data_IF_521754623593
#
_entry.id   IF_521754623593
#
_cell.length_a   1.000
_cell.length_b   1.000
_cell.length_c   1.000
_cell.angle_alpha   90.00
_cell.angle_beta   90.00
_cell.angle_gamma   90.00
#
_symmetry.space_group_name_H-M   'P 1'
#
loop_
_entity.id
_entity.type
_entity.pdbx_description
1 polymer ?
#
# COMPACT_ATOMS: atom_id res chain seq x y z
N UNK A 1 0.77 5.85 -0.88
CA UNK A 1 0.10 5.26 -2.03
C UNK A 1 -1.50 5.77 -1.76
N UNK A 2 -1.91 5.49 -0.69
CA UNK A 2 -3.59 5.97 -0.21
C UNK A 2 -3.50 7.64 -1.22
N UNK A 3 -2.40 8.39 -0.26
CA UNK A 3 -2.49 9.84 -0.31
C UNK A 3 -2.47 10.32 -1.80
N UNK A 4 -1.41 9.27 -2.84
CA UNK A 4 -1.33 9.71 -4.29
C UNK A 4 -2.49 9.05 -5.02
N UNK A 5 -3.50 7.76 -4.25
CA UNK A 5 -4.73 7.72 -4.84
C UNK A 5 -5.85 9.32 -4.64
N UNK A 6 -5.79 9.77 -3.42
CA UNK A 6 -6.84 10.78 -3.01
C UNK A 6 -6.74 11.95 -3.96
N UNK A 7 -5.33 12.37 -3.89
CA UNK A 7 -5.05 12.81 -4.97
C UNK A 7 -5.23 13.30 -6.15
N UNK A 8 -5.43 11.65 -6.82
CA UNK A 8 -5.56 11.70 -8.31
C UNK A 8 -6.87 11.93 -8.29
N UNK A 9 -7.92 11.38 -7.50
CA UNK A 9 -9.67 11.08 -7.72
C UNK A 9 -9.86 12.89 -7.13
N UNK A 10 -9.16 13.49 -6.46
CA UNK A 10 -9.67 14.83 -6.37
C UNK A 10 -9.49 16.01 -7.93
N UNK A 11 -8.68 15.64 -9.03
CA UNK A 11 -8.21 15.97 -10.00
C UNK A 11 -6.82 16.85 -9.59
N UNK A 12 -6.45 16.63 -8.20
CA UNK A 12 -4.84 17.50 -8.25
C UNK A 12 -3.86 17.56 -8.80
N UNK A 13 -3.41 16.52 -9.28
CA UNK A 13 -2.61 15.34 -9.97
C UNK A 13 -2.89 14.02 -11.09
N UNK A 14 -2.26 14.25 -11.84
CA UNK A 14 -2.24 13.06 -13.12
C UNK A 14 -1.80 11.97 -13.17
N UNK A 15 -1.68 10.78 -13.02
CA UNK A 15 -1.16 9.31 -13.42
C UNK A 15 0.15 9.49 -14.39
N UNK A 16 -0.51 10.43 -15.49
CA UNK A 16 0.45 10.69 -16.39
C UNK A 16 1.29 12.07 -16.52
N UNK A 17 1.47 12.89 -15.10
CA UNK A 17 1.86 13.28 -14.98
C UNK A 17 3.26 13.79 -14.58
N UNK A 18 4.48 13.89 -15.07
CA UNK A 18 5.96 13.96 -15.70
C UNK A 18 6.81 14.40 -14.06
N UNK A 19 7.01 13.50 -13.26
CA UNK A 19 7.63 14.48 -12.05
C UNK A 19 9.26 14.35 -12.25
N UNK A 20 9.96 15.42 -11.91
CA UNK A 20 11.62 15.55 -12.32
C UNK A 20 11.86 15.15 -11.03
N UNK A 21 12.74 14.13 -10.99
CA UNK A 21 13.61 13.18 -10.80
C UNK A 21 15.04 14.16 -9.77
N UNK A 22 14.43 14.19 -8.18
CA UNK A 22 15.88 14.99 -7.16
C UNK A 22 16.65 14.20 -7.24
N UNK A 23 17.62 14.80 -6.63
CA UNK A 23 19.11 14.06 -6.08
C UNK A 23 18.60 13.46 -5.18
N UNK A 24 17.71 13.53 -4.54
CA UNK A 24 17.32 12.85 -2.66
C UNK A 24 16.98 11.74 -3.38
N UNK A 25 15.39 11.97 -3.87
CA UNK A 25 15.05 10.83 -4.59
C UNK A 25 15.82 9.56 -5.13
N UNK A 26 16.92 9.84 -5.86
CA UNK A 26 18.18 8.93 -6.44
C UNK A 26 18.52 8.59 -5.65
N UNK A 27 19.10 9.24 -4.97
CA UNK A 27 20.10 8.55 -3.77
C UNK A 27 19.57 7.89 -2.75
N UNK A 28 18.13 7.01 -2.44
CA UNK A 28 17.57 6.13 -2.17
C UNK A 28 18.59 4.83 -1.94
N UNK A 29 18.25 4.89 -0.75
CA UNK A 29 19.32 3.32 -0.68
C UNK A 29 17.81 2.25 -0.36
N UNK A 30 18.63 0.99 -0.35
CA UNK A 30 17.48 -0.17 -0.12
C UNK A 30 16.77 -0.60 -1.31
N UNK A 31 15.57 -0.58 -1.52
CA UNK A 31 14.87 -1.04 -2.75
C UNK A 31 14.54 0.06 -3.54
N UNK A 32 14.87 0.20 -4.59
CA UNK A 32 14.86 1.03 -5.92
C UNK A 32 14.43 0.67 -7.03
N UNK A 33 13.65 1.21 -7.91
CA UNK A 33 13.22 1.06 -9.14
C UNK A 33 13.98 1.61 -9.98
N UNK A 34 15.05 2.23 -9.78
CA UNK A 34 16.46 2.97 -10.55
C UNK A 34 15.78 3.95 -11.20
N UNK A 35 15.14 5.01 -10.34
CA UNK A 35 14.88 6.56 -10.86
C UNK A 35 16.38 7.24 -11.11
N UNK A 36 16.76 7.74 -12.45
CA UNK A 36 17.62 8.64 -12.60
C UNK A 36 17.42 10.32 -12.34
N UNK A 37 18.63 10.56 -11.82
CA UNK A 37 18.39 12.47 -11.25
C UNK A 37 18.48 13.56 -12.25
N UNK A 38 17.78 14.24 -12.34
CA UNK A 38 17.15 14.95 -14.25
C UNK A 38 16.06 14.33 -14.66
N UNK A 39 15.82 13.09 -14.52
CA UNK A 39 14.63 12.56 -15.68
C UNK A 39 13.47 13.04 -15.25
N UNK A 40 12.42 12.82 -15.95
CA UNK A 40 10.74 12.74 -15.63
C UNK A 40 10.76 11.74 -15.87
N UNK A 41 9.74 10.78 -15.04
CA UNK A 41 9.21 10.09 -14.48
C UNK A 41 7.94 9.50 -14.14
N UNK A 42 6.87 9.14 -14.92
CA UNK A 42 5.25 9.34 -14.82
C UNK A 42 5.30 8.98 -13.53
N UNK A 43 4.36 9.41 -13.21
CA UNK A 43 3.20 9.26 -11.95
C UNK A 43 3.42 7.74 -11.90
N UNK A 44 1.98 7.05 -12.85
CA UNK A 44 1.76 6.07 -12.85
C UNK A 44 3.09 5.13 -12.75
N UNK A 45 4.11 5.09 -13.26
CA UNK A 45 5.15 4.53 -12.84
C UNK A 45 5.71 4.43 -12.12
N UNK A 46 5.99 5.87 -11.36
CA UNK A 46 6.65 5.87 -9.87
C UNK A 46 5.83 4.92 -8.84
N UNK A 47 3.85 4.90 -9.44
CA UNK A 47 3.04 4.14 -8.06
C UNK A 47 3.53 2.61 -8.54
N UNK A 48 3.42 2.05 -9.62
CA UNK A 48 4.23 0.96 -9.80
C UNK A 48 5.46 0.54 -9.36
N UNK A 49 6.49 1.67 -9.30
CA UNK A 49 7.58 1.27 -8.45
C UNK A 49 7.65 1.45 -6.84
N UNK A 50 6.52 1.81 -6.70
CA UNK A 50 6.51 2.00 -4.75
C UNK A 50 5.39 0.46 -4.48
N UNK A 51 4.63 0.25 -5.29
CA UNK A 51 3.63 -0.87 -5.12
C UNK A 51 4.64 -2.20 -5.01
N UNK A 52 4.97 -2.40 -6.32
CA UNK A 52 5.54 -3.48 -6.57
C UNK A 52 7.11 -3.61 -6.24
N UNK A 53 7.72 -2.79 -6.53
CA UNK A 53 8.97 -3.05 -6.18
C UNK A 53 9.36 -2.42 -4.25
N UNK A 54 8.39 -1.97 -3.88
CA UNK A 54 8.89 -1.26 -2.86
C UNK A 54 9.93 0.07 -3.22
N UNK A 55 9.72 0.44 -4.04
CA UNK A 55 11.23 1.51 -4.14
C UNK A 55 11.16 2.71 -3.07
N UNK A 56 12.04 3.20 -2.41
CA UNK A 56 12.61 3.67 -1.83
C UNK A 56 12.53 5.19 -2.72
N UNK A 57 13.10 5.53 -3.80
CA UNK A 57 13.70 6.43 -4.58
C UNK A 57 11.98 6.42 -5.14
N UNK A 58 11.16 5.79 -5.52
CA UNK A 58 9.47 6.25 -6.21
C UNK A 58 8.95 6.81 -4.88
N UNK A 59 9.26 6.24 -3.62
CA UNK A 59 8.26 6.98 -2.78
C UNK A 59 8.78 8.42 -2.37
N UNK A 60 9.70 8.49 -2.01
CA UNK A 60 10.42 10.04 -2.06
C UNK A 60 10.01 10.84 -2.88
N UNK A 61 10.17 10.25 -4.15
CA UNK A 61 9.94 11.14 -5.26
C UNK A 61 8.27 11.68 -5.67
N UNK A 62 7.49 10.83 -4.96
CA UNK A 62 6.18 11.37 -5.05
C UNK A 62 5.68 12.06 -3.59
N UNK A 63 6.33 11.63 -2.73
CA UNK A 63 6.46 13.09 -1.80
C UNK A 63 6.57 14.13 -1.76
N UNK A 64 7.70 14.30 -2.46
CA UNK A 64 8.26 15.47 -3.15
C UNK A 64 7.22 16.22 -4.48
N UNK A 65 6.71 15.56 -5.04
CA UNK A 65 6.06 16.17 -6.16
C UNK A 65 4.64 16.13 -5.35
N UNK A 66 3.65 15.44 -4.76
CA UNK A 66 2.94 15.82 -3.74
C UNK A 66 2.94 17.08 -3.24
N UNK A 67 3.84 17.23 -2.40
CA UNK A 67 3.96 18.36 -0.92
C UNK A 67 5.19 18.96 -1.35
N UNK A 68 5.67 19.17 -2.96
CA UNK A 68 7.02 19.81 -2.71
C UNK A 68 8.34 19.42 -1.56
N UNK A 69 8.20 18.96 -0.90
CA UNK A 69 9.09 18.29 0.27
C UNK A 69 8.90 16.89 0.44
N UNK A 70 9.62 15.70 1.03
CA UNK A 70 8.84 14.67 1.95
C UNK A 70 8.52 15.08 2.66
N UNK A 71 9.57 16.36 3.59
CA UNK A 71 8.86 16.59 5.10
C UNK A 71 7.67 16.90 5.21
N UNK A 72 7.11 17.79 4.35
CA UNK A 72 5.36 18.19 4.21
C UNK A 72 4.54 16.99 3.68
N UNK A 73 5.59 15.64 3.20
CA UNK A 73 4.54 14.99 2.86
C UNK A 73 3.96 13.67 4.02
N UNK A 74 5.12 13.70 4.70
CA UNK A 74 5.07 13.58 6.60
C UNK A 74 3.89 13.77 7.20
N UNK A 75 4.21 15.11 7.21
CA UNK A 75 2.96 15.54 7.95
C UNK A 75 1.79 15.50 7.72
N UNK A 76 1.78 15.50 5.68
CA UNK A 76 0.62 15.63 5.47
C UNK A 76 0.01 13.80 5.84
N UNK A 77 0.78 12.58 5.92
CA UNK A 77 0.78 11.34 6.27
C UNK A 77 0.13 11.33 7.43
N UNK A 78 0.66 12.05 8.57
CA UNK A 78 0.32 12.12 10.18
C UNK A 78 -1.15 12.76 10.03
N UNK A 79 -1.81 13.66 9.17
CA UNK A 79 -2.58 14.32 9.06
C UNK A 79 -3.84 12.94 8.67
N UNK A 80 -3.83 12.31 7.57
CA UNK A 80 -4.26 11.08 7.15
C UNK A 80 -4.19 10.13 7.79
N UNK A 81 -3.75 9.84 9.01
CA UNK A 81 -3.59 8.78 10.01
C UNK A 81 -4.25 9.40 10.84
N UNK A 82 -4.72 10.32 11.57
CA UNK A 82 -5.09 10.90 12.51
C UNK A 82 -7.09 10.75 11.56
N UNK A 83 -7.16 10.83 10.74
CA UNK A 83 -8.48 11.11 9.81
C UNK A 83 -9.06 9.61 9.38
N UNK A 84 -8.38 8.95 9.31
CA UNK A 84 -8.30 7.53 9.19
C UNK A 84 -8.68 7.35 10.30
N UNK A 85 -8.25 7.55 11.86
CA UNK A 85 -8.59 6.73 13.23
C UNK A 85 -6.98 5.76 13.50
N UNK A 86 -6.22 6.05 12.66
CA UNK A 86 -4.63 5.13 12.91
C UNK A 86 -3.94 5.73 14.25
N UNK A 87 -4.80 4.96 15.26
CA UNK A 87 -4.36 5.53 17.00
C UNK A 87 -2.84 4.87 17.02
N UNK A 88 -2.85 4.31 16.68
CA UNK A 88 -0.94 3.70 17.32
C UNK A 88 0.04 4.08 15.84
N UNK A 89 -0.36 5.14 15.27
CA UNK A 89 0.57 5.41 13.96
C UNK A 89 1.45 6.28 13.70
N UNK A 90 2.75 6.85 13.56
CA UNK A 90 2.94 7.82 13.19
C UNK A 90 3.99 7.70 12.57
N UNK A 91 4.54 8.41 11.21
CA UNK A 91 4.87 8.48 10.37
C UNK A 91 6.33 9.22 10.11
N UNK A 92 7.52 8.93 10.11
CA UNK A 92 8.89 10.09 10.24
C UNK A 92 9.60 9.79 8.50
N UNK A 93 9.14 9.06 7.86
CA UNK A 93 9.51 9.44 6.68
C UNK A 93 8.37 8.65 5.70
N UNK A 94 8.70 8.85 4.08
CA UNK A 94 7.61 8.25 2.76
C UNK A 94 8.13 6.64 2.71
N UNK A 95 8.96 6.42 3.09
CA UNK A 95 9.77 5.01 3.12
C UNK A 95 9.71 3.75 3.36
N UNK A 96 9.27 3.96 4.76
CA UNK A 96 8.85 3.10 6.11
C UNK A 96 10.75 2.45 6.36
N UNK A 97 11.50 3.39 6.03
CA UNK A 97 13.04 2.99 6.84
C UNK A 97 12.30 3.38 8.32
N UNK A 98 13.62 2.48 9.04
CA UNK A 98 13.82 2.73 10.09
C UNK A 98 13.85 3.84 10.80
N UNK A 99 13.26 4.71 12.06
CA UNK A 99 13.22 5.85 12.58
C UNK A 99 12.70 5.54 14.30
N UNK A 100 13.47 6.32 15.48
CA UNK A 100 12.62 6.19 16.62
C UNK A 100 11.88 5.97 16.91
N UNK A 101 10.45 7.11 16.32
CA UNK A 101 9.51 7.40 16.42
C UNK A 101 8.40 6.91 14.99
N UNK A 102 8.94 6.08 14.26
CA UNK A 102 7.97 5.51 12.94
C UNK A 102 7.71 4.16 13.23
N UNK A 103 6.55 4.15 13.84
CA UNK A 103 5.62 3.03 14.50
C UNK A 103 4.17 3.08 13.57
N UNK A 104 3.87 2.07 13.86
CA UNK A 104 2.04 1.39 13.62
C UNK A 104 2.12 0.31 13.70
N UNK A 105 0.69 -0.31 14.02
CA UNK A 105 -0.23 -1.17 14.48
C UNK A 105 -0.84 -2.04 13.71
N UNK A 106 -0.82 -3.37 13.54
CA UNK A 106 -1.71 -4.15 12.49
C UNK A 106 -2.78 -3.85 12.11
N UNK A 107 -3.37 -2.93 13.69
CA UNK A 107 -4.89 -2.73 13.63
C UNK A 107 -5.13 -1.57 12.52
N UNK A 108 -3.98 -0.21 12.55
CA UNK A 108 -4.17 0.59 11.99
C UNK A 108 -3.83 0.14 10.57
N UNK A 109 -3.28 -0.64 9.61
CA UNK A 109 -2.90 -0.99 8.88
C UNK A 109 -4.08 -1.91 8.18
N UNK A 110 -4.49 -2.76 9.03
CA UNK A 110 -6.42 -3.10 8.50
C UNK A 110 -7.05 -2.44 8.08
N UNK A 111 -6.89 -0.92 8.83
CA UNK A 111 -7.95 0.05 9.01
C UNK A 111 -7.41 0.83 7.38
N UNK A 112 -6.31 1.08 7.25
CA UNK A 112 -5.75 1.71 6.04
C UNK A 112 -5.94 1.17 4.35
N UNK A 113 -5.79 -0.18 4.98
CA UNK A 113 -5.97 -1.35 3.81
C UNK A 113 -7.50 -1.05 3.58
N UNK A 114 -8.03 -1.62 4.20
CA UNK A 114 -9.22 -1.10 4.57
C UNK A 114 -10.32 0.04 3.54
N UNK A 115 -9.80 1.23 3.88
CA UNK A 115 -9.67 2.69 3.28
C UNK A 115 -9.35 2.67 1.95
N UNK A 116 -8.37 2.62 1.46
CA UNK A 116 -7.13 2.13 0.19
C UNK A 116 -8.73 1.56 -0.83
N UNK A 117 -8.96 0.22 -0.50
CA UNK A 117 -9.74 -0.82 -1.36
C UNK A 117 -11.02 -0.45 -1.49
N UNK A 118 -11.76 0.57 -0.54
CA UNK A 118 -12.91 0.86 -0.82
C UNK A 118 -13.46 2.11 -1.21
N UNK A 119 -12.23 2.85 -0.87
CA UNK A 119 -12.24 3.95 -1.22
C UNK A 119 -11.91 4.73 -2.87
N UNK A 120 -10.58 3.94 -3.54
CA UNK A 120 -9.81 3.91 -4.40
C UNK A 120 -9.76 2.54 -5.38
N UNK A 121 -10.70 1.98 -5.42
CA UNK A 121 -10.61 0.63 -5.73
C UNK A 121 -10.18 0.36 -7.71
N UNK A 122 -10.14 1.32 -8.20
CA UNK A 122 -9.21 1.98 -9.32
C UNK A 122 -7.63 1.73 -9.40
N UNK A 123 -7.57 2.50 -8.21
CA UNK A 123 -6.16 2.20 -7.60
C UNK A 123 -5.29 1.05 -6.97
N UNK A 124 -6.45 0.94 -6.23
CA UNK A 124 -6.39 -0.82 -5.61
C UNK A 124 -5.76 -1.67 -6.74
N UNK A 125 -6.31 -1.62 -7.65
CA UNK A 125 -6.33 -2.53 -9.04
C UNK A 125 -4.41 -2.60 -9.21
N UNK A 126 -3.64 -2.10 -9.30
CA UNK A 126 -2.18 -1.88 -9.14
C UNK A 126 -1.51 -3.00 -8.29
N UNK A 127 -1.93 -3.13 -7.06
CA UNK A 127 -1.78 -4.16 -6.59
C UNK A 127 -1.37 -5.64 -6.49
N UNK A 128 -2.23 -5.88 -7.47
CA UNK A 128 -2.32 -7.25 -8.27
C UNK A 128 -1.40 -7.02 -9.24
N UNK A 129 -1.09 -6.69 -9.94
CA UNK A 129 0.30 -6.48 -11.06
C UNK A 129 1.16 -7.20 -10.21
N UNK A 130 1.55 -8.38 -10.76
CA UNK A 130 2.79 -9.00 -10.71
C UNK A 130 4.01 -8.65 -10.95
N UNK A 131 4.16 -7.97 -11.97
CA UNK A 131 5.80 -7.48 -12.38
C UNK A 131 5.69 -6.44 -13.33
N UNK A 132 6.55 -5.60 -13.23
CA UNK A 132 6.85 -4.26 -14.41
C UNK A 132 8.26 -3.85 -14.57
N UNK A 133 8.54 -3.03 -16.23
CA UNK A 133 9.47 -2.94 -16.39
C UNK A 133 9.69 -1.82 -16.60
N UNK A 134 11.05 -1.36 -15.40
CA UNK A 134 11.41 0.24 -15.72
C UNK A 134 12.59 -0.02 -16.17
N UNK A 135 12.97 1.38 -17.35
CA UNK A 135 14.60 1.27 -17.70
C UNK A 135 15.44 -0.27 -18.46
N UNK A 136 14.18 -0.85 -18.86
CA UNK A 136 14.77 -2.01 -19.47
C UNK A 136 15.08 -3.24 -18.21
N UNK A 137 14.78 -2.95 -17.03
CA UNK A 137 14.57 -4.14 -15.40
C UNK A 137 13.37 -4.64 -15.14
N UNK A 138 13.41 -5.41 -15.82
CA UNK A 138 12.06 -6.51 -15.04
C UNK A 138 12.04 -6.79 -13.34
N UNK A 139 10.88 -5.88 -13.09
CA UNK A 139 10.85 -6.43 -11.66
C UNK A 139 9.94 -7.03 -10.83
N UNK A 140 10.14 -8.05 -10.07
CA UNK A 140 8.79 -8.52 -9.72
C UNK A 140 8.29 -8.12 -8.65
N UNK A 141 6.77 -8.14 -8.40
CA UNK A 141 6.28 -7.99 -6.94
C UNK A 141 6.63 -8.58 -5.90
N UNK A 142 6.86 -8.04 -4.76
CA UNK A 142 7.75 -8.99 -3.32
C UNK A 142 6.35 -9.98 -2.87
N UNK A 143 5.35 -9.68 -3.25
CA UNK A 143 4.05 -10.39 -2.85
C UNK A 143 3.88 -11.59 -3.64
N UNK A 144 4.88 -12.96 -2.87
CA UNK A 144 4.55 -14.24 -3.94
C UNK A 144 3.15 -14.59 -3.36
N UNK A 145 2.36 -14.05 -2.54
CA UNK A 145 1.25 -14.37 -2.35
C UNK A 145 -0.03 -14.51 -3.83
N UNK A 146 0.50 -13.82 -4.42
CA UNK A 146 -0.03 -13.39 -6.04
C UNK A 146 0.25 -14.50 -6.68
N UNK A 147 1.11 -15.85 -6.99
CA UNK A 147 1.33 -16.53 -7.40
C UNK A 147 0.89 -17.62 -6.61
N UNK A 148 0.70 -18.18 -5.50
CA UNK A 148 0.57 -19.11 -4.61
C UNK A 148 -1.06 -19.06 -4.58
N UNK A 149 -2.29 -17.99 -4.53
CA UNK A 149 -3.31 -18.21 -4.37
C UNK A 149 -4.46 -17.24 -5.46
N UNK A 150 -4.83 -17.51 -6.43
CA UNK A 150 -5.56 -16.63 -7.68
C UNK A 150 -6.37 -15.67 -6.85
N UNK A 151 -7.02 -15.87 -5.82
CA UNK A 151 -7.87 -15.41 -4.86
C UNK A 151 -7.33 -14.08 -4.10
N UNK A 152 -5.94 -14.09 -4.28
CA UNK A 152 -5.04 -12.63 -3.80
C UNK A 152 -4.60 -11.73 -4.58
N UNK A 153 -5.05 -10.48 -4.31
CA UNK A 153 -5.19 -9.58 -5.17
C UNK A 153 -4.23 -8.32 -4.61
N UNK A 154 -3.44 -8.49 -3.30
CA UNK A 154 -2.83 -7.67 -2.81
C UNK A 154 -2.07 -8.13 -1.51
N UNK A 155 -1.76 -7.21 -0.56
CA UNK A 155 -1.64 -5.86 -1.00
C UNK A 155 0.11 -5.65 -0.73
N UNK A 156 0.64 -5.58 0.59
CA UNK A 156 2.19 -5.24 0.48
C UNK A 156 3.05 -5.78 1.63
N UNK A 157 4.38 -5.92 1.38
CA UNK A 157 5.56 -6.61 1.50
C UNK A 157 6.06 -5.47 2.62
N UNK A 158 6.66 -5.57 3.56
CA UNK A 158 7.91 -4.64 4.70
C UNK A 158 8.77 -5.65 5.69
N UNK A 159 9.75 -5.23 5.28
CA UNK A 159 11.23 -5.82 6.00
C UNK A 159 11.80 -4.75 6.54
N UNK A 160 12.64 -4.38 7.71
CA UNK A 160 13.71 -4.23 8.48
C UNK A 160 13.99 -5.08 9.49
N UNK A 161 15.12 -4.85 10.14
CA UNK A 161 15.27 -5.39 11.14
C UNK A 161 14.54 -5.75 12.20
N UNK A 162 14.21 -4.27 12.56
CA UNK A 162 13.20 -4.14 13.95
C UNK A 162 12.30 -4.85 13.84
N UNK A 163 11.79 -4.57 12.58
CA UNK A 163 9.88 -4.89 12.14
C UNK A 163 9.75 -5.90 12.00
N UNK A 164 11.13 -6.67 12.05
CA UNK A 164 11.07 -7.92 10.78
C UNK A 164 10.63 -8.33 9.29
N UNK A 165 9.71 -9.82 9.09
CA UNK A 165 9.12 -9.42 7.60
C UNK A 165 7.83 -9.18 8.09
N UNK A 166 7.08 -8.12 7.31
CA UNK A 166 5.68 -7.79 7.63
C UNK A 166 4.79 -8.29 5.95
N UNK A 167 4.01 -8.18 6.50
CA UNK A 167 2.97 -8.63 5.00
C UNK A 167 1.62 -8.43 5.42
N UNK A 168 0.68 -7.26 4.69
CA UNK A 168 -0.38 -6.88 3.91
C UNK A 168 -0.70 -8.01 2.52
N UNK A 169 -1.96 -8.41 3.26
CA UNK A 169 -2.50 -9.66 2.27
C UNK A 169 -4.18 -9.49 2.01
N UNK A 170 -4.58 -8.96 0.73
CA UNK A 170 -6.05 -8.93 1.08
C UNK A 170 -5.96 -10.18 -0.12
N UNK A 171 -7.13 -11.12 -0.13
CA UNK A 171 -8.02 -11.83 -1.07
C UNK A 171 -9.47 -11.99 -1.08
N UNK A 172 -9.95 -12.01 -1.86
CA UNK A 172 -11.67 -12.49 -2.72
C UNK A 172 -12.18 -13.47 -3.10
N UNK A 173 -12.61 -14.04 -2.09
CA UNK A 173 -13.72 -15.03 -2.97
C UNK A 173 -15.04 -15.33 -2.65
N UNK A 174 -15.50 -15.14 -3.46
CA UNK A 174 -16.97 -14.86 -3.80
C UNK A 174 -17.20 -13.46 -3.78
N UNK A 175 -18.21 -13.13 -2.82
CA UNK A 175 -18.77 -11.97 -1.99
C UNK A 175 -18.10 -11.43 -0.90
N UNK A 176 -17.61 -12.21 -0.32
CA UNK A 176 -16.26 -12.19 0.49
C UNK A 176 -15.29 -12.13 0.37
N UNK A 177 -14.10 -10.45 0.99
CA UNK A 177 -13.21 -10.22 0.96
C UNK A 177 -12.54 -10.17 2.23
N UNK A 178 -11.21 -10.54 2.56
CA UNK A 178 -10.43 -10.57 3.35
C UNK A 178 -9.20 -10.11 3.87
N UNK A 179 -8.62 -9.25 4.30
CA UNK A 179 -7.42 -8.62 4.71
C UNK A 179 -6.81 -9.13 5.80
N UNK A 180 -5.39 -9.75 5.85
CA UNK A 180 -4.57 -10.09 6.97
C UNK A 180 -3.21 -9.28 6.79
N UNK A 181 -3.18 -8.69 8.26
CA UNK A 181 -1.72 -8.04 8.36
C UNK A 181 -0.80 -9.31 9.48
N UNK A 182 0.12 -9.21 8.87
CA UNK A 182 1.65 -10.51 9.86
C UNK A 182 2.69 -9.40 9.67
N UNK A 183 3.05 -9.23 11.15
CA UNK A 183 4.41 -8.21 11.32
C UNK A 183 5.02 -9.08 12.25
N UNK A 184 6.56 -9.13 12.45
CA UNK A 184 7.39 -10.04 13.58
C UNK A 184 7.59 -10.91 12.79
N UNK A 185 7.34 -11.09 11.64
CA UNK A 185 7.70 -12.71 11.16
C UNK A 185 9.35 -12.81 11.64
N UNK A 186 10.13 -13.97 11.62
CA UNK A 186 11.51 -13.88 11.36
C UNK A 186 12.08 -14.73 9.85
N UNK A 187 11.21 -14.89 8.86
CA UNK A 187 11.92 -15.16 7.64
C UNK A 187 10.57 -14.44 6.67
N UNK A 188 11.07 -14.45 5.79
CA UNK A 188 9.94 -14.25 4.17
C UNK A 188 8.84 -15.34 4.16
N UNK A 189 9.26 -16.72 4.26
CA UNK A 189 9.02 -17.84 4.27
C UNK A 189 7.78 -17.84 5.14
N UNK A 190 7.99 -17.48 6.12
CA UNK A 190 7.10 -17.18 7.61
C UNK A 190 5.65 -16.42 7.64
N UNK A 191 6.02 -15.18 7.10
CA UNK A 191 5.11 -14.38 6.76
C UNK A 191 4.12 -14.46 5.65
N UNK A 192 4.65 -15.05 4.79
CA UNK A 192 3.35 -15.83 3.33
C UNK A 192 2.58 -17.17 4.36
N UNK A 193 3.39 -17.77 4.62
CA UNK A 193 2.73 -18.96 5.40
C UNK A 193 1.22 -18.57 6.24
N UNK A 194 2.15 -17.55 7.15
CA UNK A 194 1.42 -17.31 8.57
C UNK A 194 -0.25 -16.31 7.76
N UNK A 195 0.22 -15.42 6.62
CA UNK A 195 -0.76 -14.89 5.89
C UNK A 195 -1.61 -15.82 5.55
N UNK A 196 -1.55 -16.86 4.69
CA UNK A 196 -2.09 -17.68 4.15
C UNK A 196 -3.01 -18.81 5.18
N UNK A 197 -2.56 -18.80 6.17
CA UNK A 197 -3.68 -19.49 6.77
C UNK A 197 -4.22 -18.46 7.49
N UNK A 198 -4.43 -17.30 7.73
CA UNK A 198 -5.27 -16.51 8.19
C UNK A 198 -6.51 -16.47 7.22
N UNK A 199 -6.01 -16.36 5.95
CA UNK A 199 -7.12 -16.03 4.73
C UNK A 199 -7.64 -17.30 4.44
N UNK A 200 -7.39 -18.28 4.64
CA UNK A 200 -7.95 -19.97 5.01
C UNK A 200 -8.87 -20.36 6.04
N UNK A 201 -8.50 -19.76 7.03
CA UNK A 201 -9.09 -19.80 8.55
C UNK A 201 -10.47 -18.53 8.27
N UNK A 202 -10.16 -17.70 7.90
CA UNK A 202 -11.31 -16.11 7.51
C UNK A 202 -12.51 -17.05 6.43
N UNK A 203 -11.80 -17.48 5.47
CA UNK A 203 -12.84 -18.15 4.62
C UNK A 203 -13.98 -19.28 4.69
N UNK A 204 -13.10 -20.37 5.91
CA UNK A 204 -13.19 -21.38 6.33
C UNK A 204 -14.44 -21.28 7.26
N UNK A 205 -14.35 -20.29 8.08
CA UNK A 205 -15.20 -19.97 9.87
C UNK A 205 -15.92 -18.98 9.60
N UNK A 206 -15.89 -17.92 8.22
CA UNK A 206 -17.35 -16.96 8.14
C UNK A 206 -17.22 -16.31 7.51
N UNK A 207 -18.43 -16.00 6.85
CA UNK A 207 -19.20 -16.27 5.92
C UNK A 207 -19.71 -14.14 5.57
N UNK A 208 -20.14 -13.63 4.08
CA UNK A 208 -20.68 -12.75 4.55
C UNK A 208 -21.75 -12.67 4.07
N UNK A 209 -22.65 -12.11 4.72
CA UNK A 209 -24.40 -11.76 4.63
C UNK A 209 -24.28 -10.72 4.31
N UNK A 210 -25.66 -10.54 3.16
CA UNK A 210 -26.00 -9.36 2.67
C UNK A 210 -27.57 -8.94 3.47
N UNK A 211 -27.24 -8.32 4.69
CA UNK A 211 -28.67 -8.02 5.79
C UNK A 211 -29.50 -6.80 4.97
N UNK A 212 -29.00 -5.75 4.44
CA UNK A 212 -29.80 -4.82 3.49
C UNK A 212 -29.63 -4.66 2.01
N UNK A 213 -30.31 -4.14 1.09
CA UNK A 213 -29.71 -3.64 0.20
C UNK A 213 -29.57 -2.03 0.08
N UNK A 214 -28.32 -1.71 -0.15
CA UNK A 214 -28.04 -0.04 0.02
C UNK A 214 -29.32 0.59 -0.82
N UNK A 215 -29.98 1.77 -0.50
CA UNK A 215 -30.62 2.53 -0.56
C UNK A 215 -32.67 1.79 -1.10
N UNK A 216 -32.77 1.01 -0.10
CA UNK A 216 -33.89 0.88 0.06
C UNK A 216 -34.46 1.12 1.13
N UNK A 217 -35.25 2.43 1.60
CA UNK A 217 -36.24 3.20 2.78
C UNK A 217 -36.79 1.72 3.73
N UNK A 218 -35.85 2.09 4.46
CA UNK A 218 -36.50 1.20 5.64
C UNK A 218 -37.89 2.20 6.29
N UNK A 219 -38.35 0.87 6.10
CA UNK A 219 -39.80 1.27 7.22
C UNK A 219 -40.19 2.11 8.42
N UNK A 220 -40.26 3.07 8.46
CA UNK A 220 -40.42 3.91 9.81
C UNK A 220 -41.69 3.45 10.39
N UNK A 221 -40.95 2.60 11.20
CA UNK A 221 -42.17 2.13 12.72
C UNK A 221 -42.63 3.67 13.44
N UNK A 222 -43.88 3.99 12.96
CA UNK A 222 -44.78 4.91 13.44
C UNK A 222 -45.40 4.11 14.61
#
# INVERSE_FOLDING_TARGET
>A
GYIVADQIEQDMISKDDNVLISRKAWKMEGSRMFIEVGKRVSVKDLLKGLVIQSGNDAAVALAEYVAGSEQIFVDVMNEYASVLGLRNTLFQNSTGLPDADHFTSVRDLAVLSRALIDEFPSHYDLYKEKEFTFNNIRQLNRNKLLWRDESVDGMKTGHTEAAGYCLIASAKRNDMRLVTVVAGSKSDKERFDASQRLLEYGFRFYAAQKLLEGNKELKSST
#
